data_IF_152927814784
#
_entry.id   IF_152927814784
#
_cell.length_a   1.000
_cell.length_b   1.000
_cell.length_c   1.000
_cell.angle_alpha   90.00
_cell.angle_beta   90.00
_cell.angle_gamma   90.00
#
_symmetry.space_group_name_H-M   'P 1'
#
loop_
_entity.id
_entity.type
_entity.pdbx_description
1 polymer ?
#
# COMPACT_ATOMS: atom_id res chain seq x y z
N UNK A 1 14.51 22.78 -9.61
CA UNK A 1 14.38 20.83 -9.37
C UNK A 1 13.93 20.56 -8.25
N UNK A 2 12.35 20.18 -8.25
CA UNK A 2 11.59 19.33 -7.35
C UNK A 2 12.29 18.06 -6.10
N UNK A 3 12.60 18.06 -5.28
CA UNK A 3 13.07 17.05 -4.67
C UNK A 3 12.56 15.69 -4.81
N UNK A 4 10.86 15.71 -5.18
CA UNK A 4 10.16 14.66 -5.92
C UNK A 4 10.74 14.34 -7.22
N UNK A 5 11.34 14.97 -8.28
CA UNK A 5 11.91 14.54 -9.40
C UNK A 5 13.16 14.12 -9.07
N UNK A 6 13.90 13.62 -8.09
CA UNK A 6 15.17 13.61 -7.72
C UNK A 6 14.80 12.00 -7.09
N UNK A 7 13.76 11.83 -6.63
CA UNK A 7 13.33 10.68 -6.36
C UNK A 7 13.70 9.56 -7.58
N UNK A 8 14.27 8.41 -7.04
CA UNK A 8 15.19 7.04 -8.09
C UNK A 8 13.98 6.28 -7.69
N UNK A 9 13.31 5.98 -8.04
CA UNK A 9 12.58 4.80 -7.52
C UNK A 9 12.60 3.45 -8.40
N UNK A 10 13.25 2.12 -7.62
CA UNK A 10 13.49 0.68 -8.10
C UNK A 10 12.35 0.72 -9.57
N UNK A 11 13.23 -0.33 -10.16
CA UNK A 11 12.09 -0.60 -10.79
C UNK A 11 10.57 -1.47 -10.31
N UNK A 12 9.59 -1.40 -10.89
CA UNK A 12 8.34 -2.55 -10.58
C UNK A 12 8.40 -3.41 -10.60
N UNK A 13 7.82 -4.23 -9.18
CA UNK A 13 7.67 -5.77 -8.88
C UNK A 13 6.32 -5.79 -8.74
N UNK A 14 5.93 -7.22 -9.36
CA UNK A 14 4.79 -7.32 -8.89
C UNK A 14 4.47 -8.44 -7.44
N UNK A 15 3.73 -8.13 -6.65
CA UNK A 15 2.74 -9.04 -5.63
C UNK A 15 3.14 -10.41 -5.65
N UNK A 16 3.21 -10.74 -6.36
CA UNK A 16 3.08 -12.44 -6.99
C UNK A 16 4.68 -12.42 -6.85
N UNK A 17 5.25 -12.36 -8.01
CA UNK A 17 7.08 -12.26 -7.91
C UNK A 17 7.73 -12.19 -6.32
N UNK A 18 7.05 -11.17 -5.37
CA UNK A 18 7.64 -11.41 -3.99
C UNK A 18 7.30 -12.11 -3.37
N UNK A 19 6.45 -12.75 -3.83
CA UNK A 19 5.43 -14.02 -2.75
C UNK A 19 5.30 -15.27 -3.35
N UNK A 20 5.73 -15.70 -4.68
CA UNK A 20 5.50 -16.80 -5.52
C UNK A 20 7.20 -18.01 -4.76
N UNK A 21 8.08 -16.90 -4.60
CA UNK A 21 9.80 -18.30 -4.19
C UNK A 21 9.91 -17.60 -2.94
N UNK A 22 10.44 -18.90 -2.41
CA UNK A 22 10.97 -18.40 -0.98
C UNK A 22 12.71 -17.32 -1.52
N UNK A 23 12.58 -16.25 -0.93
CA UNK A 23 13.59 -15.26 -0.65
C UNK A 23 13.50 -14.38 -1.74
N UNK A 24 12.42 -14.26 -2.81
CA UNK A 24 12.17 -13.39 -3.47
C UNK A 24 12.06 -11.77 -2.93
N UNK A 25 11.95 -12.02 -1.62
CA UNK A 25 12.15 -10.43 -0.82
C UNK A 25 13.12 -9.77 -0.42
N UNK A 26 14.11 -10.71 -0.96
CA UNK A 26 15.88 -10.21 -0.35
C UNK A 26 16.15 -9.36 -1.50
N UNK A 27 15.55 -8.84 -2.49
CA UNK A 27 15.46 -7.52 -3.32
C UNK A 27 15.43 -6.42 -2.88
N UNK A 28 14.76 -6.41 -1.92
CA UNK A 28 13.49 -5.10 -1.32
C UNK A 28 15.08 -4.77 -0.04
N UNK A 29 15.19 -3.04 0.22
CA UNK A 29 16.83 -3.23 0.55
C UNK A 29 15.94 -3.23 2.14
N UNK A 30 16.96 -2.82 2.88
CA UNK A 30 16.83 -2.77 4.70
C UNK A 30 17.31 -1.72 5.06
N UNK A 31 17.27 -0.64 4.26
CA UNK A 31 16.94 0.97 4.42
C UNK A 31 15.76 1.56 4.52
N UNK A 32 16.08 2.86 5.33
CA UNK A 32 14.82 3.43 5.35
C UNK A 32 14.57 4.11 3.64
N UNK A 33 13.27 4.00 3.71
CA UNK A 33 12.63 4.54 2.12
C UNK A 33 11.64 4.99 1.95
N UNK A 34 10.75 5.41 0.60
CA UNK A 34 9.60 5.59 0.21
C UNK A 34 9.58 4.47 -0.31
N UNK A 35 8.37 3.93 -0.98
CA UNK A 35 7.42 2.89 -1.43
C UNK A 35 5.76 2.94 -1.55
N UNK A 36 5.57 2.66 -3.06
CA UNK A 36 4.25 2.91 -3.47
C UNK A 36 4.02 1.59 -4.50
N UNK A 37 2.67 1.52 -3.78
CA UNK A 37 1.72 0.24 -4.37
C UNK A 37 0.89 0.52 -5.51
N UNK A 38 1.19 0.39 -7.11
CA UNK A 38 0.20 0.73 -8.08
C UNK A 38 -0.31 -0.26 -9.11
N UNK A 39 -1.23 0.36 -9.91
CA UNK A 39 -1.92 -0.61 -10.48
C UNK A 39 -0.75 -0.59 -11.92
N UNK A 40 -0.73 -1.62 -12.52
CA UNK A 40 -0.12 -1.96 -13.39
C UNK A 40 1.68 -1.74 -13.38
N UNK A 41 2.44 -2.16 -14.59
CA UNK A 41 3.88 -1.94 -14.28
C UNK A 41 4.48 -0.51 -15.04
N UNK A 42 5.57 0.05 -13.95
CA UNK A 42 6.06 1.74 -13.94
C UNK A 42 6.66 1.85 -12.94
N UNK A 43 6.73 3.36 -13.10
CA UNK A 43 6.99 4.46 -12.29
C UNK A 43 5.67 4.95 -11.36
N UNK A 44 5.55 4.96 -10.26
CA UNK A 44 4.27 6.13 -9.46
C UNK A 44 4.09 7.12 -10.31
N UNK A 45 2.62 7.32 -10.40
CA UNK A 45 2.00 8.52 -11.33
C UNK A 45 0.70 8.64 -10.60
N UNK A 46 0.06 9.81 -10.42
CA UNK A 46 -0.77 9.88 -9.84
C UNK A 46 -2.22 8.99 -10.16
N UNK A 47 -2.20 8.76 -11.34
CA UNK A 47 -3.91 8.07 -11.78
C UNK A 47 -3.48 6.28 -11.76
N UNK A 48 -2.27 6.03 -11.16
CA UNK A 48 -1.84 4.50 -10.76
C UNK A 48 -1.43 4.35 -9.44
N UNK A 49 -1.01 5.16 -9.23
CA UNK A 49 -1.02 4.91 -7.27
C UNK A 49 -1.78 4.60 -6.31
N UNK A 50 -1.54 2.89 -5.91
CA UNK A 50 -3.03 2.48 -5.17
C UNK A 50 -2.31 3.29 -3.63
N UNK A 51 -1.52 3.19 -3.22
CA UNK A 51 -0.53 3.34 -1.90
C UNK A 51 0.64 4.12 -1.65
N UNK A 52 0.91 5.19 -1.29
CA UNK A 52 2.03 4.98 -0.56
C UNK A 52 2.34 5.26 0.65
N UNK A 53 3.64 5.18 1.10
CA UNK A 53 4.33 5.43 2.45
C UNK A 53 5.96 5.73 2.68
N UNK A 54 6.33 6.18 4.19
CA UNK A 54 7.53 6.45 4.37
C UNK A 54 7.97 4.78 5.21
N UNK A 55 8.85 4.09 4.86
CA UNK A 55 9.64 3.09 5.68
C UNK A 55 10.93 3.92 7.00
N UNK A 56 10.63 4.12 8.06
CA UNK A 56 11.36 5.02 8.79
C UNK A 56 11.70 3.92 10.04
N UNK A 57 11.07 2.93 10.19
CA UNK A 57 11.72 1.35 10.95
C UNK A 57 12.61 1.32 11.24
N UNK A 58 13.04 0.29 12.44
CA UNK A 58 13.88 -0.13 12.65
C UNK A 58 14.40 -1.09 11.09
N UNK A 59 13.74 -1.78 10.93
CA UNK A 59 13.67 -3.10 9.91
C UNK A 59 13.22 -2.10 8.41
N UNK A 60 13.74 -0.71 8.12
CA UNK A 60 13.57 -0.20 6.90
C UNK A 60 12.11 -0.77 5.77
N UNK A 61 12.18 -0.62 4.73
CA UNK A 61 11.69 -1.10 3.56
C UNK A 61 11.43 -2.57 3.87
N UNK A 62 12.27 -3.38 3.98
CA UNK A 62 12.15 -4.68 4.09
C UNK A 62 11.08 -4.57 5.54
N UNK A 63 11.37 -4.67 6.68
CA UNK A 63 10.44 -4.79 8.02
C UNK A 63 9.16 -4.21 6.64
N UNK A 64 8.62 -3.16 6.24
CA UNK A 64 7.65 -2.83 6.35
C UNK A 64 6.93 -3.44 5.00
N UNK A 65 7.36 -3.57 4.28
CA UNK A 65 6.89 -3.87 2.87
C UNK A 65 6.59 -5.87 2.83
N UNK A 66 7.36 -6.09 3.88
CA UNK A 66 7.05 -7.61 4.22
C UNK A 66 5.78 -7.79 5.17
N UNK A 67 5.30 -6.48 5.78
CA UNK A 67 4.11 -6.70 6.33
C UNK A 67 2.56 -6.60 4.87
N UNK A 68 2.76 -6.16 4.24
CA UNK A 68 1.91 -6.23 3.31
C UNK A 68 2.23 -7.83 2.27
N UNK A 69 3.22 -8.11 2.02
CA UNK A 69 3.76 -8.75 0.89
C UNK A 69 3.50 -10.59 1.93
N UNK A 70 2.21 -10.25 2.22
CA UNK A 70 1.68 -12.09 3.11
C UNK A 70 1.25 -13.00 1.60
N UNK A 71 2.00 -14.29 1.88
CA UNK A 71 1.68 -15.39 0.60
C UNK A 71 0.19 -15.57 0.60
N UNK A 72 -0.78 -15.92 2.20
CA UNK A 72 -2.26 -15.83 2.41
C UNK A 72 -2.56 -14.79 2.90
N UNK A 73 -3.77 -14.31 2.53
CA UNK A 73 -4.01 -13.31 3.14
C UNK A 73 -5.80 -13.57 2.62
N UNK A 74 -7.13 -13.64 3.79
CA UNK A 74 -8.63 -13.94 3.97
C UNK A 74 -9.06 -12.14 3.80
N UNK A 75 -10.23 -12.53 3.57
CA UNK A 75 -11.30 -11.03 3.75
C UNK A 75 -10.98 -10.58 5.37
N UNK A 76 -11.86 -12.02 6.29
CA UNK A 76 -11.75 -11.82 7.34
C UNK A 76 -10.72 -11.67 8.15
N UNK A 77 -9.27 -11.88 7.79
CA UNK A 77 -7.56 -11.21 8.26
C UNK A 77 -7.64 -9.95 7.76
N UNK A 78 -8.06 -9.34 6.27
CA UNK A 78 -8.16 -8.37 5.77
C UNK A 78 -8.58 -7.22 6.60
N UNK A 79 -10.33 -7.58 6.69
CA UNK A 79 -11.25 -7.01 7.71
C UNK A 79 -10.79 -6.37 9.59
N UNK A 80 -9.59 -7.30 9.55
CA UNK A 80 -9.19 -6.81 11.13
C UNK A 80 -8.12 -6.23 10.89
N UNK A 81 -7.86 -5.80 9.95
CA UNK A 81 -6.67 -4.96 9.92
C UNK A 81 -6.87 -3.68 10.04
N UNK A 82 -6.23 -2.89 11.48
CA UNK A 82 -6.59 -1.45 11.87
C UNK A 82 -5.74 -0.18 10.48
N UNK A 83 -5.12 -0.68 9.78
CA UNK A 83 -4.28 -0.08 9.44
C UNK A 83 -5.12 0.24 7.72
N UNK A 84 -5.54 1.83 7.50
CA UNK A 84 -6.55 1.44 6.67
C UNK A 84 -6.28 1.45 5.08
N UNK A 85 -4.78 1.81 4.46
CA UNK A 85 -4.25 1.82 3.01
C UNK A 85 -3.72 0.50 3.28
N UNK A 86 -3.76 -0.33 4.13
CA UNK A 86 -3.17 -2.14 4.23
C UNK A 86 -4.25 -2.64 4.00
N UNK A 87 -5.34 -2.59 4.76
CA UNK A 87 -6.88 -3.37 4.65
C UNK A 87 -7.06 -2.76 3.11
N UNK A 88 -7.50 -1.91 2.65
CA UNK A 88 -7.36 -1.43 1.39
C UNK A 88 -6.85 -2.82 0.29
N UNK A 89 -5.81 -2.05 0.12
CA UNK A 89 -4.61 -2.84 -0.41
C UNK A 89 -5.06 -4.24 -0.29
N UNK A 90 -4.92 -4.88 0.74
CA UNK A 90 -5.22 -6.92 1.18
C UNK A 90 -6.90 -7.14 0.60
N UNK A 91 -8.16 -5.66 0.70
CA UNK A 91 -9.15 -6.46 -0.37
C UNK A 91 -8.90 -6.18 -1.64
N UNK A 92 -8.34 -5.54 -2.02
CA UNK A 92 -7.62 -5.21 -3.55
C UNK A 92 -6.63 -6.40 -4.09
N UNK A 93 -5.93 -7.36 -3.36
CA UNK A 93 -5.56 -8.59 -3.76
C UNK A 93 -6.85 -9.21 -3.82
N UNK A 94 -7.34 -9.52 -3.05
CA UNK A 94 -8.65 -10.34 -3.04
C UNK A 94 -9.33 -10.58 -4.35
N UNK A 95 -10.23 -9.28 -4.11
CA UNK A 95 -11.65 -8.44 -5.08
C UNK A 95 -11.40 -8.14 -6.26
N UNK A 96 -9.67 -8.07 -6.39
CA UNK A 96 -9.45 -6.47 -7.36
C UNK A 96 -9.80 -5.20 -7.13
N UNK A 97 -8.82 -4.70 -7.77
CA UNK A 97 -9.25 -2.90 -7.79
C UNK A 97 -10.36 -2.31 -7.95
N UNK A 98 -11.34 -2.74 -8.61
CA UNK A 98 -12.50 -2.46 -8.79
C UNK A 98 -13.67 -3.19 -7.68
N UNK A 99 -13.25 -4.19 -6.82
CA UNK A 99 -14.23 -4.86 -5.33
C UNK A 99 -15.02 -5.69 -5.69
N UNK A 100 -14.82 -5.76 -7.30
CA UNK A 100 -15.87 -6.55 -7.22
C UNK A 100 -16.15 -7.88 -7.42
N UNK A 101 -15.02 -8.69 -7.35
CA UNK A 101 -14.68 -10.24 -7.37
C UNK A 101 -14.78 -11.09 -5.98
N UNK A 102 -15.17 -12.22 -6.93
CA UNK A 102 -15.81 -12.93 -5.92
C UNK A 102 -14.65 -14.10 -5.05
N UNK A 103 -13.97 -14.09 -5.05
CA UNK A 103 -12.98 -14.87 -3.84
C UNK A 103 -12.81 -14.28 -2.47
N UNK A 104 -12.50 -15.08 -1.95
CA UNK A 104 -12.23 -15.35 -0.05
C UNK A 104 -11.07 -15.22 0.56
N UNK A 105 -9.91 -14.94 -0.57
CA UNK A 105 -8.46 -14.93 -0.27
C UNK A 105 -7.94 -14.69 -1.73
N UNK A 106 -6.22 -13.89 -1.62
CA UNK A 106 -5.92 -13.24 -2.61
C UNK A 106 -5.83 -14.31 -3.89
N UNK A 107 -5.26 -13.24 -4.75
CA UNK A 107 -5.02 -14.43 -6.32
C UNK A 107 -3.93 -14.23 -6.83
N UNK A 108 -3.88 -15.14 -7.18
CA UNK A 108 -2.55 -14.85 -8.33
C UNK A 108 -2.77 -13.76 -9.50
N UNK A 109 -4.03 -13.66 -9.72
CA UNK A 109 -3.81 -12.96 -10.96
C UNK A 109 -4.17 -11.20 -10.27
N UNK A 110 -4.82 -11.21 -9.13
CA UNK A 110 -4.59 -9.60 -8.42
C UNK A 110 -3.50 -9.58 -8.30
N UNK A 111 -2.73 -10.39 -7.52
CA UNK A 111 -1.27 -9.81 -7.07
C UNK A 111 -0.51 -9.52 -8.01
N UNK A 112 -0.53 -10.12 -9.55
CA UNK A 112 0.00 -9.91 -10.82
C UNK A 112 -0.28 -8.79 -11.02
N UNK A 113 -1.15 -7.83 -11.26
CA UNK A 113 -1.86 -6.47 -11.31
C UNK A 113 -1.32 -5.26 -10.24
N UNK A 114 -0.73 -5.59 -8.93
CA UNK A 114 -0.78 -4.89 -8.20
C UNK A 114 1.44 -4.63 -8.06
N UNK A 115 1.69 -3.70 -8.56
CA UNK A 115 2.91 -3.50 -8.67
C UNK A 115 3.53 -3.13 -7.24
N UNK A 116 5.02 -3.13 -6.94
CA UNK A 116 5.69 -2.29 -6.01
C UNK A 116 6.98 -1.55 -6.30
N UNK A 117 7.25 -0.19 -5.73
CA UNK A 117 8.43 0.09 -5.90
C UNK A 117 8.90 0.53 -5.05
N UNK A 118 10.34 1.20 -4.37
CA UNK A 118 10.15 1.51 -3.43
C UNK A 118 11.98 2.68 -4.03
N UNK A 119 12.14 3.41 -3.05
CA UNK A 119 13.14 4.49 -3.27
C UNK A 119 13.87 4.78 -2.11
N UNK A 120 15.07 4.94 -2.16
CA UNK A 120 16.28 5.07 -0.70
C UNK A 120 16.09 6.60 -0.49
N UNK A 121 15.88 6.97 1.21
CA UNK A 121 15.60 7.96 0.90
C UNK A 121 17.21 8.62 2.23
N UNK A 122 17.89 9.59 1.75
CA UNK A 122 19.03 9.66 2.41
C UNK A 122 18.50 10.37 3.80
N UNK A 123 17.58 10.17 4.74
CA UNK A 123 17.60 10.32 6.21
C UNK A 123 18.51 9.52 6.96
N UNK A 124 19.34 10.56 7.63
CA UNK A 124 19.58 10.33 8.72
C UNK A 124 19.06 10.60 10.00
N UNK A 125 18.82 9.91 10.77
CA UNK A 125 18.06 9.65 12.06
C UNK A 125 18.90 9.53 13.28
N UNK A 126 19.42 10.22 13.56
CA UNK A 126 20.44 10.19 14.89
C UNK A 126 20.71 11.22 15.93
N UNK A 127 20.49 11.55 17.15
CA UNK A 127 20.65 12.28 18.31
C UNK A 127 19.50 12.66 18.54
N UNK A 128 18.97 14.05 19.06
CA UNK A 128 17.78 14.80 19.24
C UNK A 128 17.16 15.28 18.21
N UNK A 129 17.38 15.05 16.99
CA UNK A 129 16.87 15.23 15.73
C UNK A 129 15.87 14.22 15.33
N UNK A 130 15.81 12.78 16.40
CA UNK A 130 15.22 12.10 15.97
C UNK A 130 13.06 12.36 16.27
N UNK A 131 13.31 13.45 17.08
CA UNK A 131 11.81 14.06 16.93
C UNK A 131 11.21 14.57 15.93
N UNK A 132 12.36 15.79 15.59
CA UNK A 132 12.44 16.25 13.91
C UNK A 132 12.14 15.17 12.91
N UNK A 133 12.81 14.81 12.74
CA UNK A 133 13.05 13.39 11.52
C UNK A 133 11.81 12.76 11.78
N UNK A 134 10.77 12.41 13.04
CA UNK A 134 9.36 11.61 12.25
C UNK A 134 8.86 12.98 11.79
N UNK A 135 8.57 14.36 12.44
CA UNK A 135 7.90 15.20 11.64
C UNK A 135 8.10 15.43 9.91
N UNK A 136 9.73 15.68 9.99
CA UNK A 136 9.69 15.19 8.36
C UNK A 136 9.28 14.42 7.85
N UNK A 137 9.43 13.12 8.13
CA UNK A 137 9.39 11.88 7.40
C UNK A 137 7.78 11.67 7.31
N UNK A 138 7.52 12.76 8.60
CA UNK A 138 5.33 12.62 8.17
C UNK A 138 4.99 13.93 6.81
N UNK A 139 5.92 14.88 6.98
CA UNK A 139 5.99 15.73 6.08
C UNK A 139 6.17 15.38 4.50
N UNK A 140 7.38 14.70 4.65
CA UNK A 140 7.20 14.33 3.15
C UNK A 140 6.54 12.39 2.46
N UNK A 141 5.69 12.15 3.50
CA UNK A 141 5.00 10.90 3.46
C UNK A 141 3.66 11.66 2.76
N UNK A 142 3.28 13.12 3.67
CA UNK A 142 2.10 13.52 3.08
C UNK A 142 2.49 14.30 1.88
N UNK A 143 3.37 15.12 1.26
CA UNK A 143 3.44 15.52 -0.15
C UNK A 143 3.88 14.78 -0.74
N UNK A 144 4.34 13.35 -0.68
CA UNK A 144 4.11 12.14 -1.64
C UNK A 144 2.86 12.01 -1.89
N UNK A 145 1.68 11.96 -0.59
CA UNK A 145 0.08 11.67 -0.67
C UNK A 145 -0.64 12.77 -1.72
N UNK A 146 -0.31 13.79 -1.21
CA UNK A 146 -0.67 15.23 -1.99
C UNK A 146 -0.67 15.02 -3.25
N UNK A 147 0.85 14.98 -3.61
CA UNK A 147 0.98 14.46 -5.15
C UNK A 147 0.59 13.53 -5.97
N UNK A 148 0.78 12.21 -5.44
CA UNK A 148 0.44 10.85 -6.08
C UNK A 148 -1.12 10.78 -5.88
N UNK A 149 -1.95 11.54 -4.89
CA UNK A 149 -3.31 10.93 -5.05
C UNK A 149 -3.81 10.13 -4.64
N UNK A 150 -3.20 8.87 -4.12
CA UNK A 150 -3.10 7.39 -4.10
C UNK A 150 -4.55 7.27 -3.28
N UNK A 151 -4.95 6.41 -3.80
CA UNK A 151 -6.35 5.86 -3.91
C UNK A 151 -6.14 5.54 -2.70
N UNK A 152 -6.21 4.57 -1.64
CA UNK A 152 -5.43 4.13 -0.65
C UNK A 152 -5.44 4.70 0.65
N UNK A 153 -4.46 6.13 0.58
CA UNK A 153 -4.52 6.59 1.45
C UNK A 153 -5.36 7.58 1.37
N UNK A 154 -5.89 8.08 0.85
CA UNK A 154 -7.16 9.13 0.51
C UNK A 154 -8.76 8.80 0.47
N UNK A 155 -8.82 7.63 0.12
CA UNK A 155 -10.16 6.79 -0.24
C UNK A 155 -10.93 6.66 1.35
N UNK A 156 -12.30 7.39 1.29
CA UNK A 156 -13.23 7.30 2.29
C UNK A 156 -13.85 6.16 2.64
N UNK A 157 -13.24 5.09 2.73
CA UNK A 157 -13.96 3.66 2.58
C UNK A 157 -14.80 3.57 3.48
N UNK A 158 -14.94 3.62 4.78
CA UNK A 158 -15.74 4.21 6.28
C UNK A 158 -17.27 4.08 5.71
N UNK A 159 -17.57 5.61 5.14
CA UNK A 159 -18.10 6.10 4.29
C UNK A 159 -19.26 5.33 3.09
N UNK A 160 -18.29 4.63 2.24
CA UNK A 160 -18.64 3.99 0.85
C UNK A 160 -18.65 2.33 1.30
N UNK A 161 -18.12 1.69 2.63
CA UNK A 161 -18.58 0.38 3.00
C UNK A 161 -19.85 0.51 3.89
N UNK A 162 -20.44 1.75 4.05
CA UNK A 162 -21.27 1.56 5.29
C UNK A 162 -22.75 1.66 4.04
N UNK A 163 -22.50 2.29 2.69
CA UNK A 163 -23.56 2.73 1.72
C UNK A 163 -23.36 0.96 0.70
N UNK A 164 -22.89 0.71 0.87
CA UNK A 164 -22.68 -0.94 0.02
C UNK A 164 -23.14 -1.94 0.87
N UNK A 165 -23.21 -1.68 2.66
CA UNK A 165 -23.95 -2.51 3.48
C UNK A 165 -24.78 -2.41 3.84
N UNK A 166 -25.61 -1.05 3.38
CA UNK A 166 -27.31 -0.54 3.50
C UNK A 166 -27.71 -0.80 2.84
N UNK A 167 -27.31 -0.73 1.27
CA UNK A 167 -27.55 -1.28 0.03
C UNK A 167 -28.08 -3.03 0.21
N UNK A 168 -27.80 -3.77 0.59
CA UNK A 168 -27.94 -5.22 1.11
C UNK A 168 -29.56 -5.01 2.20
N UNK A 169 -29.60 -4.04 2.95
CA UNK A 169 -31.02 -4.19 3.55
C UNK A 169 -31.72 -3.58 3.07
N UNK A 170 -32.56 -4.65 2.29
CA UNK A 170 -34.22 -4.60 1.66
C UNK A 170 -34.82 -4.38 3.17
N UNK A 171 -35.51 -3.69 3.60
CA UNK A 171 -37.07 -4.05 4.68
C UNK A 171 -37.97 -4.79 3.92
N UNK A 172 -38.35 -6.04 4.01
CA UNK A 172 -38.95 -6.80 3.73
C UNK A 172 -40.04 -6.30 3.79
N UNK A 173 -40.86 -6.12 2.89
CA UNK A 173 -42.14 -5.17 3.35
C UNK A 173 -43.24 -6.41 4.21
N UNK A 174 -43.21 -5.96 5.22
CA UNK A 174 -44.70 -6.22 5.74
C UNK A 174 -45.83 -5.67 5.85
N UNK A 175 -46.59 -5.95 5.10
CA UNK A 175 -47.70 -5.77 4.41
C UNK A 175 -48.75 -6.96 4.32
#
# INVERSE_FOLDING_TARGET
MNWLQAITWSRAHTIYELTAERGARGVIPQERGFYAFCSGAGKPSPNRCLYVGIAVGKRGLHGRLGSYLRTSVTEKKAAAMKHRGKRLLSFARIKGLQGTGSATSNTMANDKFIHVSWALVPLEFKGAAAADSREYAFMLERALIDYYRPLYNTADWEADLALELDEDFIPEDVG
#
